data_IF_327904542240
#
_entry.id   IF_327904542240
#
_cell.length_a   1.000
_cell.length_b   1.000
_cell.length_c   1.000
_cell.angle_alpha   90.00
_cell.angle_beta   90.00
_cell.angle_gamma   90.00
#
_symmetry.space_group_name_H-M   'P 1'
#
loop_
_entity.id
_entity.type
_entity.pdbx_description
1 polymer ?
#
# COMPACT_ATOMS: atom_id res chain seq x y z
N UNK A 1 -2.78 51.76 54.23
CA UNK A 1 -3.76 51.58 53.57
C UNK A 1 -3.03 50.69 52.51
N UNK A 2 -4.04 49.87 52.27
CA UNK A 2 -3.80 48.73 51.02
C UNK A 2 -4.47 48.54 50.45
N UNK A 3 -4.56 48.97 49.18
CA UNK A 3 -5.58 49.35 48.22
C UNK A 3 -5.30 47.49 47.49
N UNK A 4 -5.71 46.39 47.15
CA UNK A 4 -6.15 45.48 46.65
C UNK A 4 -6.39 45.97 45.17
N UNK A 5 -6.11 45.43 44.40
CA UNK A 5 -6.83 45.49 42.62
C UNK A 5 -6.91 44.23 42.45
N UNK A 6 -8.33 43.50 42.66
CA UNK A 6 -8.34 42.06 42.16
C UNK A 6 -8.29 42.38 40.50
N UNK A 7 -7.51 41.96 40.02
CA UNK A 7 -7.65 41.21 38.17
C UNK A 7 -8.74 40.11 37.43
N UNK A 8 -9.95 40.54 37.65
CA UNK A 8 -10.43 39.37 36.80
C UNK A 8 -10.15 38.83 35.61
N UNK A 9 -9.51 37.79 35.37
CA UNK A 9 -8.67 37.32 33.97
C UNK A 9 -10.12 36.39 33.53
N UNK A 10 -11.44 37.05 32.66
CA UNK A 10 -12.00 36.35 31.85
C UNK A 10 -11.05 35.25 30.53
N UNK A 11 -11.14 33.96 31.15
CA UNK A 11 -10.54 33.14 30.18
C UNK A 11 -11.47 33.00 29.24
N UNK A 12 -11.15 33.58 28.22
CA UNK A 12 -12.26 32.79 26.59
C UNK A 12 -11.47 31.69 26.35
N UNK A 13 -12.18 30.40 27.01
CA UNK A 13 -11.52 29.37 26.09
C UNK A 13 -12.37 29.15 25.07
N UNK A 14 -11.92 29.46 24.19
CA UNK A 14 -12.22 29.53 22.52
C UNK A 14 -11.76 27.92 22.23
N UNK A 15 -13.42 27.08 22.73
CA UNK A 15 -13.18 25.52 21.92
C UNK A 15 -12.97 25.46 20.03
N UNK A 16 -12.17 26.06 19.90
CA UNK A 16 -11.92 25.46 18.37
C UNK A 16 -12.45 23.99 18.26
N UNK A 17 -13.62 23.48 18.24
CA UNK A 17 -14.07 22.13 17.37
C UNK A 17 -13.52 22.21 16.17
N UNK A 18 -12.01 21.17 16.63
CA UNK A 18 -11.22 20.74 15.66
C UNK A 18 -12.78 18.93 15.57
N UNK A 19 -13.18 19.58 14.06
CA UNK A 19 -14.23 18.70 13.35
C UNK A 19 -12.99 17.50 12.76
N UNK A 20 -12.45 16.77 14.02
CA UNK A 20 -12.02 15.29 13.33
C UNK A 20 -13.06 15.01 12.96
N UNK A 21 -13.58 14.53 11.58
CA UNK A 21 -14.59 13.47 11.18
C UNK A 21 -13.43 12.45 11.37
N UNK A 22 -14.03 12.11 12.61
CA UNK A 22 -13.74 10.25 13.25
C UNK A 22 -14.30 9.52 11.60
N UNK A 23 -13.32 8.56 11.37
CA UNK A 23 -14.22 7.82 10.27
C UNK A 23 -15.45 6.89 11.46
N UNK A 24 -16.22 6.69 10.69
CA UNK A 24 -17.34 5.83 11.26
C UNK A 24 -16.82 5.07 11.51
N UNK A 25 -17.74 4.41 13.01
CA UNK A 25 -17.24 2.61 13.17
C UNK A 25 -17.30 1.71 11.89
N UNK A 26 -16.75 0.79 11.46
CA UNK A 26 -17.21 -0.04 10.92
C UNK A 26 -18.25 -0.86 10.61
N UNK A 27 -18.53 -1.05 11.81
CA UNK A 27 -19.66 -2.14 12.29
C UNK A 27 -21.25 -1.04 12.22
N UNK A 28 -20.83 -0.13 12.36
CA UNK A 28 -22.11 1.49 12.27
C UNK A 28 -22.55 1.46 10.57
N UNK A 29 -22.07 0.80 10.03
CA UNK A 29 -21.72 1.04 8.06
C UNK A 29 -22.32 -0.39 7.79
N UNK A 30 -22.13 -1.48 8.01
CA UNK A 30 -22.45 -2.80 8.00
C UNK A 30 -24.15 -2.52 7.90
N UNK A 31 -24.67 -3.29 6.55
CA UNK A 31 -25.98 -3.35 6.37
C UNK A 31 -26.98 -2.10 6.08
N UNK A 32 -26.08 -0.91 5.70
CA UNK A 32 -26.31 0.38 5.88
C UNK A 32 -26.73 -0.08 4.25
N UNK A 33 -28.05 0.71 3.75
CA UNK A 33 -28.27 0.66 2.00
C UNK A 33 -27.84 2.07 2.02
N UNK A 34 -26.92 2.01 0.48
CA UNK A 34 -26.44 3.30 0.16
C UNK A 34 -27.51 3.69 -0.79
N UNK A 35 -27.52 5.15 -0.97
CA UNK A 35 -28.53 5.71 -2.00
C UNK A 35 -27.27 6.04 -2.93
N UNK A 36 -26.99 5.46 -4.33
CA UNK A 36 -26.40 5.40 -5.41
C UNK A 36 -26.30 6.58 -6.20
N UNK A 37 -27.05 6.88 -6.59
CA UNK A 37 -27.73 8.62 -7.61
C UNK A 37 -26.91 9.67 -6.36
N UNK A 38 -26.62 9.50 -5.26
CA UNK A 38 -26.15 10.42 -4.69
C UNK A 38 -24.44 10.34 -5.00
N UNK A 39 -23.68 9.56 -5.56
CA UNK A 39 -22.43 9.61 -6.02
C UNK A 39 -22.39 9.54 -7.58
N UNK A 40 -21.50 10.43 -7.96
CA UNK A 40 -20.83 9.86 -9.11
C UNK A 40 -19.52 9.77 -9.02
N UNK A 41 -19.19 8.92 -9.85
CA UNK A 41 -17.36 8.35 -10.52
C UNK A 41 -16.61 9.16 -10.25
N UNK A 42 -17.10 10.46 -11.16
CA UNK A 42 -16.37 11.97 -11.01
C UNK A 42 -15.79 12.44 -9.87
N UNK A 43 -16.57 12.70 -9.05
CA UNK A 43 -16.28 13.04 -7.41
C UNK A 43 -15.66 11.95 -6.99
N UNK A 44 -15.77 11.01 -6.97
CA UNK A 44 -15.00 9.58 -6.04
C UNK A 44 -13.57 9.89 -6.96
N UNK A 45 -13.59 9.69 -8.07
CA UNK A 45 -12.41 9.62 -8.82
C UNK A 45 -11.55 10.86 -8.53
N UNK A 46 -12.30 12.36 -8.22
CA UNK A 46 -11.41 13.36 -8.20
C UNK A 46 -11.07 13.19 -6.72
N UNK A 47 -11.42 13.37 -5.60
CA UNK A 47 -11.14 12.79 -4.47
C UNK A 47 -9.96 11.68 -4.21
N UNK A 48 -10.42 10.59 -4.93
CA UNK A 48 -8.91 9.32 -4.97
C UNK A 48 -7.84 9.99 -5.56
N UNK A 49 -7.79 10.90 -6.70
CA UNK A 49 -6.59 11.53 -7.42
C UNK A 49 -6.17 12.34 -7.07
N UNK A 50 -6.56 13.74 -5.89
CA UNK A 50 -6.20 14.13 -5.47
C UNK A 50 -5.29 13.99 -4.11
N UNK A 51 -5.90 13.26 -3.66
CA UNK A 51 -5.60 11.94 -2.35
C UNK A 51 -3.99 11.34 -2.92
N UNK A 52 -3.71 11.01 -4.08
CA UNK A 52 -3.18 10.04 -4.40
C UNK A 52 -1.87 11.21 -5.22
N UNK A 53 -2.11 11.83 -5.55
CA UNK A 53 -1.35 13.42 -6.27
C UNK A 53 -0.47 13.66 -4.87
N UNK A 54 -0.86 13.60 -3.40
CA UNK A 54 -0.11 14.18 -2.19
C UNK A 54 0.67 12.77 -2.00
N UNK A 55 0.63 11.79 -2.34
CA UNK A 55 1.37 10.65 -2.25
C UNK A 55 2.14 10.28 -2.78
N UNK A 56 2.69 10.99 -3.91
CA UNK A 56 3.21 10.90 -5.58
C UNK A 56 5.10 10.65 -4.75
N UNK A 57 5.06 11.58 -3.81
CA UNK A 57 6.62 10.46 -3.07
C UNK A 57 6.28 10.58 -1.58
N UNK A 58 6.56 9.31 -1.45
CA UNK A 58 5.85 8.72 -0.02
C UNK A 58 7.44 8.10 0.66
N UNK A 59 7.59 8.30 1.71
CA UNK A 59 8.38 7.64 2.65
C UNK A 59 7.61 7.23 4.15
N UNK A 60 8.30 6.13 4.63
CA UNK A 60 7.61 6.03 5.64
C UNK A 60 9.01 4.76 6.50
N UNK A 61 8.96 5.18 7.72
CA UNK A 61 9.75 3.73 8.56
C UNK A 61 8.26 2.75 8.56
N UNK A 62 8.82 1.72 8.42
CA UNK A 62 7.36 0.49 8.68
C UNK A 62 7.92 -0.63 9.59
N UNK A 63 6.78 -1.60 10.07
CA UNK A 63 7.01 -2.62 10.54
C UNK A 63 6.35 -3.74 10.01
N UNK A 64 6.77 -4.65 9.47
CA UNK A 64 6.31 -5.52 8.66
C UNK A 64 6.59 -6.51 9.35
N UNK A 65 4.93 -7.47 9.60
CA UNK A 65 4.71 -9.21 10.43
C UNK A 65 4.29 -9.99 8.86
N UNK A 66 4.61 -10.90 8.83
CA UNK A 66 4.91 -12.05 8.01
C UNK A 66 4.33 -13.29 8.18
N UNK A 67 3.49 -13.74 8.35
CA UNK A 67 2.63 -15.19 8.64
C UNK A 67 2.60 -15.68 7.20
N UNK A 68 3.19 -17.07 7.59
CA UNK A 68 3.35 -17.75 6.31
C UNK A 68 3.62 -19.23 7.26
N UNK A 69 3.49 -21.01 6.30
CA UNK A 69 3.43 -22.08 6.21
C UNK A 69 5.01 -21.92 6.16
N UNK A 70 5.77 -22.44 7.35
CA UNK A 70 6.94 -23.03 7.21
C UNK A 70 7.18 -24.47 6.07
N UNK A 71 8.59 -24.66 5.98
CA UNK A 71 8.92 -25.90 5.28
C UNK A 71 8.51 -26.94 5.81
N UNK A 72 8.58 -27.17 6.90
CA UNK A 72 8.24 -28.38 7.69
C UNK A 72 6.62 -28.57 8.07
N UNK A 73 5.71 -27.42 7.17
CA UNK A 73 4.39 -27.48 7.53
C UNK A 73 3.54 -26.56 9.10
N UNK A 74 4.52 -25.96 9.60
CA UNK A 74 4.39 -25.11 10.63
C UNK A 74 4.02 -23.85 10.07
N UNK A 75 3.53 -23.24 11.27
CA UNK A 75 2.80 -22.01 11.35
C UNK A 75 4.08 -20.77 11.83
N UNK A 76 4.83 -20.16 10.47
CA UNK A 76 5.84 -19.28 11.16
C UNK A 76 5.47 -18.14 11.24
N UNK A 77 6.18 -16.69 11.85
CA UNK A 77 5.64 -15.23 12.03
C UNK A 77 7.65 -14.66 12.00
N UNK A 78 7.27 -13.95 11.19
CA UNK A 78 8.45 -13.09 11.48
C UNK A 78 7.91 -11.84 11.00
N UNK A 79 8.80 -11.03 12.25
CA UNK A 79 8.93 -9.56 12.33
C UNK A 79 10.01 -9.11 11.91
N UNK A 80 9.80 -7.40 10.95
CA UNK A 80 10.56 -7.09 10.29
C UNK A 80 10.77 -5.45 10.36
N UNK A 81 11.87 -4.77 10.97
CA UNK A 81 12.14 -3.51 10.77
C UNK A 81 11.89 -2.90 9.47
N UNK A 82 11.68 -1.73 8.75
CA UNK A 82 12.28 -1.63 7.52
C UNK A 82 11.72 0.06 7.08
N UNK A 83 11.95 0.54 5.77
CA UNK A 83 11.64 1.56 5.12
C UNK A 83 11.13 1.14 3.95
N UNK A 84 9.68 2.14 3.50
CA UNK A 84 9.04 1.87 2.29
C UNK A 84 9.11 3.73 1.71
N UNK A 85 9.75 3.67 0.50
CA UNK A 85 9.55 4.54 -0.30
C UNK A 85 9.28 4.65 -2.20
N UNK A 86 8.40 5.23 -2.02
CA UNK A 86 7.43 5.14 -3.14
C UNK A 86 7.30 6.79 -4.12
N UNK A 87 7.68 6.39 -5.27
CA UNK A 87 7.69 7.70 -6.11
C UNK A 87 6.78 6.94 -7.29
N UNK A 88 5.56 7.70 -7.52
CA UNK A 88 4.61 7.27 -8.58
C UNK A 88 4.54 7.40 -9.47
N UNK A 89 4.37 6.45 -11.12
CA UNK A 89 3.26 5.39 -11.00
C UNK A 89 4.14 4.01 -10.31
N UNK A 90 5.75 4.02 -10.55
CA UNK A 90 6.45 2.73 -10.94
C UNK A 90 7.22 2.56 -10.11
N UNK A 91 7.54 3.17 -9.28
CA UNK A 91 8.80 3.38 -8.52
C UNK A 91 8.44 2.74 -7.30
N UNK A 92 8.84 1.87 -6.41
CA UNK A 92 8.13 1.07 -5.09
C UNK A 92 9.91 0.77 -4.65
N UNK A 93 10.68 1.21 -3.05
CA UNK A 93 11.82 0.32 -2.90
C UNK A 93 10.94 0.38 -1.26
N UNK A 94 11.51 -0.99 -0.74
CA UNK A 94 11.20 -1.79 0.53
C UNK A 94 12.55 -2.05 1.37
N UNK A 95 13.37 -1.78 2.40
CA UNK A 95 14.14 -2.70 2.83
C UNK A 95 13.69 -2.98 4.35
N UNK A 96 13.95 -4.19 4.57
CA UNK A 96 13.47 -5.28 5.77
C UNK A 96 14.67 -5.70 6.09
N UNK A 97 14.78 -5.43 7.86
CA UNK A 97 16.07 -5.97 8.53
C UNK A 97 15.29 -6.86 9.74
N UNK A 98 15.54 -7.84 9.83
CA UNK A 98 15.42 -8.90 10.95
C UNK A 98 16.64 -8.70 12.37
N UNK A 99 15.72 -8.02 13.60
CA UNK A 99 16.82 -7.44 14.33
C UNK A 99 17.96 -6.56 14.12
N UNK A 100 17.86 -5.86 13.15
CA UNK A 100 18.95 -5.28 12.96
C UNK A 100 20.21 -5.39 11.52
N UNK A 101 19.89 -6.67 11.45
CA UNK A 101 20.25 -7.39 10.16
C UNK A 101 19.31 -7.29 9.10
N UNK A 102 20.15 -6.79 7.69
CA UNK A 102 19.33 -7.08 6.91
C UNK A 102 18.80 -8.34 6.11
N UNK A 103 17.36 -8.26 5.97
CA UNK A 103 16.91 -9.49 5.91
C UNK A 103 16.67 -9.77 4.64
N UNK A 104 16.00 -8.61 3.61
CA UNK A 104 15.45 -8.42 2.77
C UNK A 104 15.61 -7.42 1.79
N UNK A 105 15.00 -7.11 1.18
CA UNK A 105 14.64 -5.78 -0.03
C UNK A 105 14.12 -5.99 -1.45
N UNK A 106 13.02 -5.40 -1.64
CA UNK A 106 12.42 -5.40 -2.58
C UNK A 106 12.46 -3.95 -3.72
N UNK A 107 11.94 -4.32 -4.65
CA UNK A 107 11.93 -2.75 -5.58
C UNK A 107 11.56 -2.91 -6.63
N UNK A 108 10.98 -1.58 -7.35
CA UNK A 108 10.63 -1.59 -9.19
C UNK A 108 10.93 0.07 -9.17
N UNK A 109 11.42 -0.09 -10.40
CA UNK A 109 11.60 1.03 -11.49
C UNK A 109 9.95 0.70 -12.65
N UNK A 110 10.57 1.73 -13.46
CA UNK A 110 10.18 1.90 -14.83
C UNK A 110 10.10 0.42 -15.50
N UNK A 111 11.44 -0.19 -15.56
CA UNK A 111 11.33 -1.58 -16.09
C UNK A 111 12.00 -2.32 -15.64
N UNK A 112 12.11 -2.52 -14.43
CA UNK A 112 12.40 -4.07 -13.74
C UNK A 112 12.24 -3.76 -12.78
N UNK A 113 11.56 -5.34 -11.66
CA UNK A 113 11.19 -5.18 -10.52
C UNK A 113 12.15 -6.52 -9.91
N UNK A 114 12.42 -6.39 -8.74
CA UNK A 114 13.27 -7.79 -8.09
C UNK A 114 13.00 -7.85 -6.53
N UNK A 115 13.54 -8.49 -5.88
CA UNK A 115 13.58 -9.18 -4.84
C UNK A 115 15.06 -9.76 -4.14
N UNK A 116 15.54 -9.29 -2.94
CA UNK A 116 16.61 -9.67 -2.79
C UNK A 116 16.39 -10.44 -1.77
N UNK A 117 17.16 -11.35 -1.53
CA UNK A 117 17.21 -12.35 0.01
C UNK A 117 18.62 -12.59 0.70
N UNK A 118 18.23 -11.85 1.87
CA UNK A 118 19.51 -11.26 2.26
C UNK A 118 20.10 -12.23 3.54
N UNK A 119 18.86 -12.97 3.48
CA UNK A 119 19.24 -14.41 4.67
C UNK A 119 20.10 -15.31 4.28
N UNK A 120 20.23 -15.78 3.39
CA UNK A 120 20.74 -16.77 2.60
C UNK A 120 22.44 -16.60 2.81
N UNK A 121 23.34 -17.57 2.91
CA UNK A 121 24.38 -17.53 3.19
C UNK A 121 25.24 -16.42 2.09
N UNK A 122 24.23 -16.96 0.75
CA UNK A 122 24.91 -15.86 -0.32
C UNK A 122 23.74 -14.83 -0.55
N UNK A 123 24.00 -13.64 -0.51
CA UNK A 123 22.55 -12.68 -1.09
C UNK A 123 22.29 -13.46 -2.54
N UNK A 124 21.03 -13.12 -2.28
CA UNK A 124 20.33 -13.79 -4.00
C UNK A 124 19.38 -12.34 -4.40
N UNK A 125 19.62 -12.43 -5.54
CA UNK A 125 18.47 -11.08 -6.24
C UNK A 125 17.79 -12.17 -7.07
N UNK A 126 16.09 -12.29 -7.38
CA UNK A 126 15.48 -12.35 -8.23
C UNK A 126 15.08 -10.86 -8.69
N UNK A 127 14.99 -10.95 -9.90
CA UNK A 127 15.45 -10.15 -11.17
C UNK A 127 14.49 -10.53 -12.21
N UNK A 128 13.35 -9.57 -12.61
CA UNK A 128 12.98 -9.51 -13.68
C UNK A 128 12.16 -8.14 -14.15
N UNK A 129 11.43 -8.18 -15.74
CA UNK A 129 11.26 -6.83 -16.28
C UNK A 129 9.46 -7.22 -16.46
N UNK A 130 8.83 -6.09 -16.47
CA UNK A 130 7.63 -5.74 -15.98
C UNK A 130 6.85 -6.57 -17.49
N UNK A 131 7.78 -6.20 -18.68
CA UNK A 131 6.75 -6.85 -19.63
C UNK A 131 6.25 -8.27 -19.57
N UNK A 132 7.77 -9.13 -18.88
CA UNK A 132 7.60 -10.32 -19.02
C UNK A 132 7.02 -11.28 -17.56
N UNK A 133 6.39 -9.92 -16.85
CA UNK A 133 6.25 -10.91 -15.29
C UNK A 133 4.58 -11.58 -15.78
N UNK A 134 4.93 -12.58 -15.07
CA UNK A 134 3.79 -13.25 -15.06
C UNK A 134 3.04 -13.14 -13.07
N UNK A 135 2.10 -12.70 -12.82
CA UNK A 135 1.76 -12.28 -11.14
C UNK A 135 1.64 -13.79 -10.65
N UNK A 136 1.18 -14.57 -11.39
CA UNK A 136 0.29 -15.51 -10.46
C UNK A 136 1.28 -16.54 -10.72
N UNK A 137 2.67 -16.43 -11.33
CA UNK A 137 3.88 -17.55 -11.32
C UNK A 137 4.84 -17.04 -10.32
N UNK A 138 4.70 -15.76 -9.78
CA UNK A 138 5.75 -15.30 -8.79
C UNK A 138 5.65 -16.27 -7.44
N UNK A 139 4.32 -16.60 -6.92
CA UNK A 139 4.62 -17.14 -5.70
C UNK A 139 4.77 -19.04 -5.67
N UNK A 140 5.36 -19.29 -7.32
CA UNK A 140 6.15 -20.52 -7.57
C UNK A 140 7.49 -20.34 -6.92
N UNK A 141 8.14 -19.01 -7.02
CA UNK A 141 9.48 -18.06 -7.13
C UNK A 141 9.91 -17.87 -5.79
N UNK A 142 9.04 -17.98 -4.69
CA UNK A 142 8.81 -17.40 -3.85
C UNK A 142 8.79 -15.88 -3.36
N UNK A 143 8.13 -15.14 -4.03
CA UNK A 143 7.50 -14.02 -4.10
C UNK A 143 6.23 -13.57 -4.02
N UNK A 144 5.89 -13.01 -2.54
CA UNK A 144 4.23 -13.07 -1.96
C UNK A 144 3.38 -12.08 -2.96
N UNK A 145 4.26 -10.65 -3.89
CA UNK A 145 3.27 -9.70 -3.98
C UNK A 145 4.43 -8.73 -5.10
N UNK A 146 3.89 -8.89 -6.49
CA UNK A 146 4.68 -8.02 -7.13
C UNK A 146 4.48 -6.22 -7.02
N UNK A 147 5.74 -5.94 -6.76
CA UNK A 147 6.22 -4.65 -6.40
C UNK A 147 4.78 -3.22 -6.51
N UNK A 148 4.46 -3.78 -7.83
CA UNK A 148 3.80 -2.98 -8.32
C UNK A 148 2.09 -3.29 -8.30
N UNK A 149 1.52 -4.65 -7.53
CA UNK A 149 0.72 -5.40 -6.89
C UNK A 149 0.39 -4.39 -5.58
N UNK A 150 1.58 -4.44 -5.35
CA UNK A 150 1.69 -3.90 -3.56
C UNK A 150 1.55 -2.51 -3.55
N UNK A 151 1.79 -1.53 -4.69
CA UNK A 151 1.65 -0.18 -4.87
C UNK A 151 0.35 -0.06 -5.16
N UNK A 152 -0.77 -0.84 -5.37
CA UNK A 152 -2.28 -0.54 -5.53
C UNK A 152 -3.03 -1.41 -4.39
N UNK A 153 -2.54 -2.24 -3.46
CA UNK A 153 -2.64 -2.57 -1.93
C UNK A 153 -2.81 -1.81 -1.02
N UNK A 154 -1.66 -0.76 -1.14
CA UNK A 154 -1.57 0.36 -0.33
C UNK A 154 -2.86 1.28 -0.59
N UNK A 155 -3.38 1.73 -1.71
CA UNK A 155 -4.27 2.44 -1.63
C UNK A 155 -3.90 4.26 -2.03
N UNK A 156 -3.04 3.93 -2.44
CA UNK A 156 -2.22 5.34 -2.91
C UNK A 156 -2.46 5.60 -4.44
N UNK A 157 -2.27 4.96 -5.42
CA UNK A 157 -2.89 5.16 -6.86
C UNK A 157 -3.66 6.14 -7.16
N UNK A 158 -3.85 6.59 -8.51
CA UNK A 158 -4.49 7.33 -8.95
C UNK A 158 -5.49 6.38 -10.05
N UNK A 159 -6.98 6.59 -9.77
CA UNK A 159 -7.53 5.92 -10.42
C UNK A 159 -7.78 6.72 -11.84
N UNK A 160 -8.53 6.32 -13.06
CA UNK A 160 -9.04 6.49 -14.11
C UNK A 160 -10.07 7.65 -14.11
N UNK A 161 -9.78 9.06 -14.98
CA UNK A 161 -11.17 9.78 -14.68
C UNK A 161 -12.76 9.02 -15.71
N UNK A 162 -12.28 7.78 -16.38
CA UNK A 162 -13.44 7.34 -17.18
C UNK A 162 -13.30 5.84 -16.12
N UNK A 163 -14.71 5.59 -15.70
CA UNK A 163 -15.18 4.33 -14.98
C UNK A 163 -15.31 3.36 -16.25
N UNK A 164 -14.45 2.23 -15.48
CA UNK A 164 -14.32 1.03 -15.91
C UNK A 164 -15.48 -0.01 -15.68
N UNK A 165 -16.50 0.89 -14.79
CA UNK A 165 -17.70 0.22 -14.70
C UNK A 165 -18.13 0.86 -13.66
N UNK A 166 -20.19 0.92 -13.51
CA UNK A 166 -20.52 1.98 -12.04
C UNK A 166 -19.82 1.67 -10.94
N UNK A 167 -19.91 2.79 -10.27
CA UNK A 167 -19.83 3.05 -8.75
C UNK A 167 -21.36 1.50 -8.11
N UNK A 168 -20.42 0.86 -7.59
CA UNK A 168 -21.58 -0.27 -6.61
C UNK A 168 -21.47 -0.14 -4.93
N UNK A 169 -22.61 -0.87 -4.43
CA UNK A 169 -22.37 -0.93 -3.08
C UNK A 169 -22.21 -2.24 -2.48
N UNK A 170 -20.89 -2.09 -1.39
CA UNK A 170 -20.36 -3.36 -1.20
C UNK A 170 -21.40 -4.42 -0.67
N UNK A 171 -20.98 -5.92 -0.93
CA UNK A 171 -21.68 -6.72 -0.54
C UNK A 171 -22.49 -6.49 1.31
N UNK A 172 -21.28 -6.19 1.82
CA UNK A 172 -21.74 -6.07 3.60
C UNK A 172 -22.38 -4.50 3.58
N UNK A 173 -23.07 -3.78 2.62
CA UNK A 173 -23.94 -2.51 2.39
C UNK A 173 -22.59 -1.71 3.02
N UNK A 174 -23.08 -0.38 3.57
CA UNK A 174 -22.17 0.79 3.75
C UNK A 174 -21.00 1.48 2.80
N UNK A 175 -20.68 0.47 2.43
CA UNK A 175 -19.31 1.32 1.50
C UNK A 175 -19.53 1.17 -0.09
N UNK A 176 -18.84 1.55 -1.08
CA UNK A 176 -19.24 2.22 -2.04
C UNK A 176 -17.97 1.24 -2.64
N UNK A 177 -17.89 0.96 -3.95
CA UNK A 177 -17.06 0.58 -4.58
C UNK A 177 -16.94 0.73 -5.88
N UNK A 178 -15.55 0.92 -5.97
CA UNK A 178 -14.84 1.66 -7.32
C UNK A 178 -13.92 0.21 -8.26
N UNK A 179 -14.28 0.12 -9.36
CA UNK A 179 -13.54 -0.61 -10.35
C UNK A 179 -12.72 -0.08 -10.94
N UNK A 180 -11.49 -0.27 -10.98
CA UNK A 180 -10.43 0.45 -11.98
C UNK A 180 -9.54 -0.56 -12.34
N UNK A 181 -8.57 -0.61 -13.81
CA UNK A 181 -7.79 -1.48 -14.02
C UNK A 181 -6.44 -1.58 -13.29
N UNK A 182 -5.97 -2.45 -13.20
CA UNK A 182 -4.65 -2.93 -12.87
C UNK A 182 -4.12 -3.09 -13.89
N UNK A 183 -2.43 -3.80 -13.90
CA UNK A 183 -1.41 -4.08 -14.91
C UNK A 183 -1.78 -5.20 -15.63
N UNK A 184 -2.58 -6.68 -14.00
CA UNK A 184 -2.60 -7.93 -14.77
C UNK A 184 -4.07 -8.12 -14.30
N UNK A 185 -4.92 -7.49 -14.71
CA UNK A 185 -6.55 -7.54 -14.31
C UNK A 185 -7.16 -6.41 -14.28
N UNK A 186 -7.84 -6.35 -12.80
CA UNK A 186 -8.73 -5.42 -11.87
C UNK A 186 -8.17 -5.05 -11.05
N UNK A 187 -8.93 -3.86 -10.09
CA UNK A 187 -8.57 -3.64 -8.67
C UNK A 187 -9.77 -3.03 -8.29
N UNK A 188 -10.47 -3.50 -6.95
CA UNK A 188 -11.59 -3.23 -6.54
C UNK A 188 -11.25 -2.17 -5.36
N UNK A 189 -11.47 -1.52 -4.88
CA UNK A 189 -11.50 -0.29 -4.04
C UNK A 189 -13.01 -0.28 -3.51
N UNK A 190 -12.98 -0.95 -2.20
CA UNK A 190 -13.94 -0.46 -1.05
C UNK A 190 -13.51 0.49 -0.38
N UNK A 191 -14.27 1.57 -0.18
CA UNK A 191 -14.53 2.65 0.03
C UNK A 191 -15.52 3.36 1.38
N UNK A 192 -14.97 4.07 2.29
CA UNK A 192 -15.64 4.92 3.02
C UNK A 192 -16.85 6.06 2.62
N UNK A 193 -17.81 6.03 2.00
CA UNK A 193 -18.51 6.83 1.39
C UNK A 193 -18.62 8.16 1.64
N UNK A 194 -18.83 8.72 2.83
CA UNK A 194 -18.43 9.80 3.24
C UNK A 194 -16.85 10.93 3.38
N UNK A 195 -15.56 10.32 2.92
CA UNK A 195 -14.14 10.28 2.86
C UNK A 195 -13.28 9.58 1.67
N UNK A 196 -14.23 9.05 1.09
CA UNK A 196 -13.78 8.22 0.02
C UNK A 196 -12.07 7.35 0.15
N UNK A 197 -11.78 7.37 1.52
CA UNK A 197 -10.80 6.90 1.55
C UNK A 197 -11.13 5.34 1.60
N UNK A 198 -9.89 4.13 1.05
CA UNK A 198 -9.78 2.71 1.02
C UNK A 198 -10.20 2.49 1.57
N UNK A 199 -10.64 1.49 2.07
CA UNK A 199 -11.03 0.76 3.48
C UNK A 199 -10.78 -0.53 3.20
N UNK A 200 -10.60 -1.17 1.96
CA UNK A 200 -9.92 -2.65 1.71
C UNK A 200 -9.60 -2.29 -0.28
N UNK A 201 -8.56 -3.51 -0.46
CA UNK A 201 -8.60 -3.17 -1.62
C UNK A 201 -8.30 -4.59 -2.41
N UNK A 202 -8.67 -5.04 -3.57
CA UNK A 202 -8.76 -6.03 -3.82
C UNK A 202 -8.51 -6.13 -5.10
N UNK A 203 -7.27 -7.24 -5.75
CA UNK A 203 -7.08 -7.54 -7.14
C UNK A 203 -7.51 -8.65 -7.36
N UNK A 204 -7.82 -9.06 -8.68
CA UNK A 204 -8.24 -9.76 -9.14
C UNK A 204 -8.00 -9.66 -10.86
N UNK A 205 -7.70 -11.23 -11.25
CA UNK A 205 -7.29 -11.21 -13.01
C UNK A 205 -8.60 -10.93 -13.66
N UNK A 206 -9.99 -11.28 -13.18
CA UNK A 206 -11.09 -10.61 -14.00
C UNK A 206 -12.04 -10.56 -12.91
N UNK A 207 -13.40 -9.81 -13.45
CA UNK A 207 -14.18 -9.34 -12.49
C UNK A 207 -15.25 -10.33 -11.76
N UNK A 208 -15.25 -11.58 -11.97
CA UNK A 208 -15.63 -12.46 -11.55
C UNK A 208 -14.81 -13.59 -10.94
N UNK A 209 -13.79 -13.31 -10.89
CA UNK A 209 -12.76 -14.72 -10.61
C UNK A 209 -12.98 -14.43 -9.04
N UNK A 210 -12.10 -14.98 -8.03
CA UNK A 210 -11.47 -14.66 -6.57
C UNK A 210 -10.58 -13.38 -6.33
N UNK A 211 -10.22 -12.35 -5.46
CA UNK A 211 -9.64 -12.30 -5.21
C UNK A 211 -8.22 -12.52 -5.38
N UNK A 212 -7.11 -12.30 -6.15
CA UNK A 212 -5.34 -13.20 -5.79
C UNK A 212 -4.73 -12.08 -4.40
N UNK A 213 -5.09 -11.04 -4.40
CA UNK A 213 -4.91 -10.15 -3.47
C UNK A 213 -5.40 -9.43 -2.64
N UNK A 214 -5.34 -9.32 -1.11
CA UNK A 214 -6.50 -8.67 -0.60
C UNK A 214 -5.79 -7.56 0.60
N UNK A 215 -6.04 -6.06 0.60
CA UNK A 215 -5.47 -5.04 1.61
C UNK A 215 -6.91 -4.82 2.66
N UNK A 216 -6.85 -5.12 3.44
CA UNK A 216 -7.52 -4.09 4.47
C UNK A 216 -6.66 -3.60 5.18
N UNK A 217 -7.55 -1.97 5.23
CA UNK A 217 -6.89 -1.19 5.58
C UNK A 217 -7.56 -0.50 7.37
N UNK A 218 -6.51 -0.65 7.98
CA UNK A 218 -6.95 -0.94 9.91
C UNK A 218 -6.37 0.70 9.96
N UNK A 219 -7.19 1.26 11.09
CA UNK A 219 -6.92 2.57 11.75
C UNK A 219 -6.62 3.74 10.91
N UNK A 220 -6.22 5.23 10.82
CA UNK A 220 -5.64 6.23 9.96
C UNK A 220 -5.07 6.68 11.18
N UNK A 221 -3.70 7.66 10.29
CA UNK A 221 -3.06 8.08 10.83
C UNK A 221 -2.74 9.54 9.81
N UNK A 222 -2.50 11.07 10.36
CA UNK A 222 -2.35 11.96 9.84
C UNK A 222 -1.58 11.70 8.61
N UNK A 223 -0.80 12.12 7.60
CA UNK A 223 0.05 12.15 6.97
C UNK A 223 0.98 13.76 7.18
N UNK A 224 1.90 13.59 7.52
CA UNK A 224 2.74 14.85 7.41
C UNK A 224 3.15 15.57 6.21
N UNK A 225 2.00 16.36 5.55
CA UNK A 225 2.52 16.82 4.76
C UNK A 225 2.89 18.47 5.03
N UNK A 226 3.86 18.94 5.08
CA UNK A 226 4.34 20.18 5.08
C UNK A 226 4.58 20.93 3.80
N UNK A 227 4.41 20.18 2.85
CA UNK A 227 4.62 21.16 1.18
C UNK A 227 3.45 21.92 1.09
N UNK A 228 1.92 21.02 1.56
CA UNK A 228 0.53 21.78 1.26
C UNK A 228 -0.07 22.23 3.00
N UNK A 229 0.80 23.10 3.88
CA UNK A 229 0.44 23.57 5.29
C UNK A 229 -0.86 24.29 4.52
N UNK A 230 -1.73 24.39 5.19
CA UNK A 230 -3.36 25.17 4.75
C UNK A 230 -4.68 24.49 3.97
N UNK A 231 -4.02 22.92 3.54
CA UNK A 231 -5.14 22.04 2.81
C UNK A 231 -5.36 21.07 3.81
N UNK A 232 -6.35 20.18 3.58
CA UNK A 232 -7.07 19.20 4.71
C UNK A 232 -5.97 17.78 4.69
N UNK A 233 -5.60 17.76 5.75
CA UNK A 233 -5.08 16.78 5.92
C UNK A 233 -4.95 15.47 5.46
N UNK A 234 -4.01 14.88 4.16
CA UNK A 234 -4.62 13.60 3.80
C UNK A 234 -3.99 12.93 5.03
N UNK A 235 -4.81 11.42 5.11
CA UNK A 235 -5.04 10.04 6.28
C UNK A 235 -4.39 9.22 5.73
N UNK A 236 -3.42 8.31 5.90
CA UNK A 236 -3.23 7.03 5.73
C UNK A 236 -3.53 5.90 6.73
N UNK A 237 -3.88 4.83 5.88
CA UNK A 237 -3.95 3.71 7.12
C UNK A 237 -2.84 4.24 7.99
N UNK A 238 -2.64 3.53 9.23
CA UNK A 238 -1.70 3.52 10.48
C UNK A 238 -1.64 2.02 9.93
N UNK A 239 -2.19 0.78 9.79
CA UNK A 239 -1.89 -0.40 9.07
C UNK A 239 -2.65 -1.11 7.91
N UNK A 240 -1.93 -1.87 7.26
CA UNK A 240 -2.36 -2.95 6.06
C UNK A 240 -1.82 -3.80 6.14
N UNK A 241 -3.12 -4.61 5.87
CA UNK A 241 -3.26 -6.40 5.92
C UNK A 241 -3.76 -6.87 5.14
N UNK A 242 -2.17 -7.28 4.18
CA UNK A 242 -2.57 -8.28 3.00
C UNK A 242 -2.96 -9.61 3.52
N UNK A 243 -3.50 -9.89 2.70
CA UNK A 243 -3.46 -12.01 2.38
C UNK A 243 -3.53 -12.17 0.89
N UNK A 244 -2.69 -12.88 0.75
CA UNK A 244 -2.11 -13.87 -0.54
C UNK A 244 -2.36 -15.49 -0.38
N UNK A 245 -3.59 -15.64 -0.91
CA UNK A 245 -4.45 -17.15 -0.68
C UNK A 245 -3.40 -18.20 -1.43
N UNK A 246 -2.78 -17.91 -2.46
CA UNK A 246 -1.93 -18.92 -3.10
C UNK A 246 -0.86 -19.66 -2.43
N UNK A 247 -0.52 -18.59 -1.57
CA UNK A 247 -0.05 -19.47 -0.58
C UNK A 247 0.01 -19.27 1.16
N UNK A 248 -1.27 -18.77 1.23
CA UNK A 248 -1.79 -18.83 2.91
C UNK A 248 -0.41 -18.25 3.51
N UNK A 249 -0.19 -16.88 3.03
CA UNK A 249 0.73 -15.88 3.73
C UNK A 249 -0.29 -14.92 4.17
N UNK A 250 0.02 -14.28 5.04
CA UNK A 250 -0.75 -12.81 5.10
C UNK A 250 0.69 -11.60 5.76
N UNK A 251 0.37 -10.50 5.47
CA UNK A 251 1.67 -9.96 5.40
C UNK A 251 0.56 -8.64 6.32
N UNK A 252 1.25 -8.05 7.77
CA UNK A 252 0.78 -6.85 8.09
C UNK A 252 1.76 -5.99 7.95
N UNK A 253 1.97 -4.55 7.63
CA UNK A 253 2.61 -3.20 7.46
C UNK A 253 2.03 -2.53 8.33
N UNK A 254 2.74 -1.79 9.44
CA UNK A 254 2.68 -0.76 9.98
C UNK A 254 3.48 0.56 9.85
N UNK A 255 2.72 1.49 9.50
CA UNK A 255 3.65 2.53 9.20
C UNK A 255 4.16 3.35 10.60
N UNK A 256 5.29 3.84 10.33
CA UNK A 256 5.85 4.85 11.38
C UNK A 256 6.55 6.10 10.70
N UNK A 257 6.24 7.41 11.50
CA UNK A 257 6.32 8.65 10.83
C UNK A 257 6.16 8.68 9.63
N UNK A 258 4.85 8.69 9.00
CA UNK A 258 4.72 8.68 7.36
C UNK A 258 5.30 9.86 6.92
N UNK A 259 5.78 10.68 5.78
CA UNK A 259 5.95 11.90 5.59
C UNK A 259 6.11 12.22 4.03
N UNK A 260 5.55 12.96 3.47
CA UNK A 260 6.12 13.48 1.92
C UNK A 260 7.55 13.63 2.50
N UNK A 261 8.81 12.93 1.51
CA UNK A 261 9.93 12.84 1.13
C UNK A 261 10.06 14.43 0.65
N UNK A 262 10.62 15.39 0.66
CA UNK A 262 11.22 16.80 0.95
C UNK A 262 12.06 16.91 -0.35
N UNK A 263 13.09 15.65 -0.25
CA UNK A 263 14.26 15.64 -0.53
C UNK A 263 13.56 15.00 -2.29
N UNK A 264 14.11 15.13 -3.11
CA UNK A 264 14.06 13.98 -4.36
C UNK A 264 14.16 12.75 -3.72
N UNK A 265 13.41 11.75 -3.65
CA UNK A 265 14.09 10.39 -3.21
C UNK A 265 14.92 10.04 -4.03
N UNK A 266 16.11 9.76 -2.62
CA UNK A 266 17.28 9.06 -3.89
C UNK A 266 16.81 8.35 -4.60
N UNK A 267 17.25 8.88 -6.23
CA UNK A 267 16.94 7.54 -7.33
C UNK A 267 17.62 6.51 -6.96
N UNK A 268 18.56 6.65 -6.47
CA UNK A 268 19.33 5.43 -5.90
C UNK A 268 18.58 4.07 -5.36
N UNK A 269 17.47 4.79 -4.42
CA UNK A 269 16.65 3.50 -3.67
C UNK A 269 16.29 2.68 -4.56
N UNK A 270 15.57 3.33 -5.96
CA UNK A 270 14.53 2.71 -7.05
C UNK A 270 16.14 2.18 -8.23
N UNK A 271 17.65 2.70 -7.99
CA UNK A 271 18.35 1.90 -8.92
C UNK A 271 18.47 0.00 -8.08
N UNK A 272 18.54 -0.45 -9.41
CA UNK A 272 18.70 -2.30 -9.42
C UNK A 272 20.39 -2.42 -9.23
N UNK A 273 21.14 -1.36 -9.99
CA UNK A 273 22.67 -1.55 -9.76
C UNK A 273 22.93 -1.20 -8.55
N UNK A 274 22.86 -0.03 -8.45
CA UNK A 274 22.75 0.33 -6.36
C UNK A 274 22.30 -0.67 -5.31
N UNK A 275 21.11 -1.16 -5.54
CA UNK A 275 20.58 -2.00 -4.47
C UNK A 275 21.32 -3.48 -4.61
N UNK A 276 22.05 -3.87 -5.99
CA UNK A 276 22.99 -5.09 -5.74
C UNK A 276 24.19 -4.92 -5.01
N UNK A 277 24.61 -3.66 -5.51
CA UNK A 277 26.14 -3.27 -5.41
C UNK A 277 26.03 -2.97 -3.50
N UNK A 278 25.21 -2.37 -2.74
CA UNK A 278 24.34 -2.20 -1.24
C UNK A 278 24.64 -3.56 -0.72
N UNK A 279 23.90 -4.15 -0.96
CA UNK A 279 23.97 -5.39 -0.47
C UNK A 279 24.72 -6.75 -0.81
N UNK A 280 25.61 -6.36 -1.83
CA UNK A 280 27.14 -7.13 -2.15
C UNK A 280 26.43 -8.50 -2.84
N UNK A 281 25.44 -8.35 -3.50
CA UNK A 281 24.64 -9.55 -4.37
C UNK A 281 25.67 -10.18 -5.43
N UNK A 282 25.95 -11.45 -5.32
CA UNK A 282 26.61 -11.53 -6.40
C UNK A 282 25.57 -12.98 -7.22
N UNK A 283 24.75 -13.41 -6.73
CA UNK A 283 24.10 -14.67 -7.00
C UNK A 283 22.84 -13.96 -7.79
N UNK A 284 22.32 -14.13 -9.23
CA UNK A 284 21.27 -13.34 -9.86
C UNK A 284 20.26 -14.42 -10.07
N UNK A 285 19.31 -14.34 -10.43
CA UNK A 285 17.87 -15.38 -10.80
C UNK A 285 17.34 -14.62 -11.87
N UNK A 286 17.26 -14.89 -13.02
CA UNK A 286 16.35 -14.43 -13.91
C UNK A 286 15.21 -14.61 -14.18
N UNK A 287 14.06 -13.92 -13.68
CA UNK A 287 12.37 -14.69 -14.01
C UNK A 287 11.89 -14.46 -14.52
N UNK A 288 12.69 -13.68 -15.52
CA UNK A 288 12.42 -13.63 -17.27
C UNK A 288 12.65 -15.04 -18.20
N UNK A 289 13.65 -15.62 -17.87
CA UNK A 289 14.44 -16.48 -18.39
C UNK A 289 13.64 -18.01 -17.60
N UNK A 290 13.61 -17.77 -16.44
CA UNK A 290 12.42 -18.86 -15.63
C UNK A 290 10.98 -19.14 -15.79
N UNK A 291 10.43 -17.73 -16.24
CA UNK A 291 8.71 -17.73 -16.68
C UNK A 291 9.04 -18.21 -18.07
N UNK A 292 9.81 -17.97 -19.01
CA UNK A 292 9.75 -18.71 -20.17
C UNK A 292 9.68 -20.09 -20.41
N UNK A 293 10.60 -20.71 -19.37
CA UNK A 293 10.90 -22.32 -19.18
C UNK A 293 9.18 -22.59 -18.28
N UNK A 294 8.79 -22.03 -17.64
CA UNK A 294 7.50 -22.90 -17.23
C UNK A 294 6.17 -22.66 -18.29
N UNK A 295 6.82 -22.23 -19.02
CA UNK A 295 5.63 -21.67 -20.22
C UNK A 295 5.31 -23.10 -20.67
N UNK A 296 3.96 -23.72 -20.64
CA UNK A 296 3.81 -24.80 -21.41
C UNK A 296 3.94 -24.63 -22.64
N UNK A 297 4.75 -25.73 -23.63
CA UNK A 297 4.54 -25.72 -24.82
C UNK A 297 3.19 -25.94 -25.89
N UNK A 298 2.31 -24.84 -26.41
CA UNK A 298 1.88 -24.81 -27.14
C UNK A 298 1.69 -25.73 -27.93
N UNK A 299 0.94 -26.94 -27.62
CA UNK A 299 1.30 -28.23 -28.64
C UNK A 299 -0.20 -28.55 -29.50
#
# INVERSE_FOLDING_TARGET
>A
MRRLFAFAMLAFVAVAGCNCMSRPDPAQLEGQKLDLTKFSYGEVAAVMNARAARLERFWAATITTVWYIGKQGEDEVDQLDGDLHIVQPNKIAMSLQKVGVDGAALGANDRFYWYVDLLADDPIASIGTHDKADPDRLTDLGVPVHPLDLLLLLGFSKVPDEPMAPLRQARNGGYLVLTAPAKWGIVEYTLDPTTFEPVRVEIRRAPKLPAVLTADMQGTVAFDDRMNQGMPQVRIPERILIDVPDIDARVRIRFLGAQVSRRKPDERAFDLGDTLSRYGVRLRRDLDVVHEQMRPEEQ
#
